data_IF_158014963164
#
_entry.id   IF_158014963164
#
_cell.length_a   1.000
_cell.length_b   1.000
_cell.length_c   1.000
_cell.angle_alpha   90.00
_cell.angle_beta   90.00
_cell.angle_gamma   90.00
#
_symmetry.space_group_name_H-M   'P 1'
#
loop_
_entity.id
_entity.type
_entity.pdbx_description
1 polymer ?
#
# COMPACT_ATOMS: atom_id res chain seq x y z
N UNK A 1 -2.44 12.16 29.22
CA UNK A 1 -3.71 11.15 29.50
C UNK A 1 -4.00 10.57 28.40
N UNK A 2 -4.66 8.94 27.84
CA UNK A 2 -4.88 8.71 26.90
C UNK A 2 -6.58 9.32 26.33
N UNK A 3 -6.73 9.22 25.03
CA UNK A 3 -7.93 9.92 24.76
C UNK A 3 -8.93 9.37 25.12
N UNK A 4 -10.10 9.93 25.68
CA UNK A 4 -11.26 8.84 26.32
C UNK A 4 -12.44 9.22 24.98
N UNK A 5 -12.56 7.98 24.46
CA UNK A 5 -13.60 7.87 22.82
C UNK A 5 -15.09 8.15 23.38
N UNK A 6 -15.43 7.85 24.81
CA UNK A 6 -16.97 8.16 24.70
C UNK A 6 -17.19 9.74 25.07
N UNK A 7 -16.34 10.42 25.52
CA UNK A 7 -15.81 12.23 25.53
C UNK A 7 -16.20 12.75 24.34
N UNK A 8 -15.11 12.06 23.52
CA UNK A 8 -15.02 12.66 22.09
C UNK A 8 -16.29 12.47 21.14
N UNK A 9 -17.49 11.28 21.42
CA UNK A 9 -17.88 10.37 20.83
C UNK A 9 -19.57 11.85 21.39
N UNK A 10 -19.44 12.06 22.58
CA UNK A 10 -20.78 13.37 22.26
C UNK A 10 -19.97 14.89 22.18
N UNK A 11 -18.86 14.70 22.47
CA UNK A 11 -18.41 16.52 22.13
C UNK A 11 -18.54 16.50 20.38
N UNK A 12 -18.10 15.72 19.67
CA UNK A 12 -18.22 15.47 18.23
C UNK A 12 -20.14 14.47 17.51
N UNK A 13 -20.96 14.26 18.46
CA UNK A 13 -22.07 13.49 18.15
C UNK A 13 -21.65 12.67 17.18
N UNK A 14 -20.75 11.86 17.57
CA UNK A 14 -20.48 10.45 16.64
C UNK A 14 -21.19 9.51 17.41
N UNK A 15 -22.16 9.00 16.97
CA UNK A 15 -23.50 7.70 17.04
C UNK A 15 -22.63 6.34 17.20
N UNK A 16 -21.89 6.11 16.46
CA UNK A 16 -21.38 4.51 16.08
C UNK A 16 -19.98 4.85 15.47
N UNK A 17 -19.17 3.72 16.21
CA UNK A 17 -17.71 3.30 16.00
C UNK A 17 -17.61 1.98 14.75
N UNK A 18 -16.12 2.43 13.45
CA UNK A 18 -16.27 0.89 12.97
C UNK A 18 -15.08 0.96 13.77
N UNK A 19 -14.84 0.00 14.48
CA UNK A 19 -13.69 -0.74 14.79
C UNK A 19 -13.13 -1.58 13.90
N UNK A 20 -11.50 -1.32 13.69
CA UNK A 20 -11.53 -2.13 11.92
C UNK A 20 -9.74 -2.66 12.31
N UNK A 21 -9.53 -3.57 11.43
CA UNK A 21 -8.23 -3.77 11.27
C UNK A 21 -8.41 -4.76 10.33
N UNK A 22 -7.30 -5.05 9.68
CA UNK A 22 -6.83 -5.08 8.22
C UNK A 22 -5.86 -6.37 8.44
N UNK A 23 -6.43 -7.93 7.25
CA UNK A 23 -5.85 -8.96 7.77
C UNK A 23 -4.30 -9.14 6.47
N UNK A 24 -3.45 -10.29 6.82
CA UNK A 24 -2.69 -10.66 5.69
C UNK A 24 -2.89 -10.01 4.44
N UNK A 25 -4.40 -10.64 4.22
CA UNK A 25 -4.20 -9.98 2.44
C UNK A 25 -4.77 -8.57 2.39
N UNK A 26 -5.08 -7.90 3.00
CA UNK A 26 -5.00 -6.22 3.02
C UNK A 26 -6.66 -6.06 2.74
N UNK A 27 -7.43 -6.95 3.60
CA UNK A 27 -8.71 -6.71 3.69
C UNK A 27 -9.35 -5.87 4.98
N UNK A 28 -10.16 -4.85 4.83
CA UNK A 28 -10.18 -4.43 5.80
C UNK A 28 -11.74 -4.71 6.45
N UNK A 29 -11.11 -5.10 7.69
CA UNK A 29 -12.40 -5.93 8.91
C UNK A 29 -12.73 -5.14 9.59
N UNK A 30 -14.15 -5.04 10.00
CA UNK A 30 -15.04 -3.84 10.78
C UNK A 30 -15.79 -4.50 11.49
N UNK A 31 -15.94 -3.95 12.91
CA UNK A 31 -17.55 -4.21 13.80
C UNK A 31 -18.33 -2.91 13.87
N UNK A 32 -19.29 -2.16 13.68
CA UNK A 32 -20.23 -1.15 13.93
C UNK A 32 -20.29 -1.62 15.42
N UNK A 33 -20.21 -0.25 16.41
CA UNK A 33 -20.04 -0.78 17.78
C UNK A 33 -20.72 0.80 17.94
N UNK A 34 -22.25 0.98 18.67
CA UNK A 34 -22.68 2.35 19.20
C UNK A 34 -21.69 3.04 20.20
N UNK A 35 -22.09 4.01 20.76
CA UNK A 35 -21.05 4.81 21.21
C UNK A 35 -21.35 4.90 22.75
N UNK A 36 -22.25 4.35 23.11
CA UNK A 36 -22.66 4.01 24.47
C UNK A 36 -21.65 2.84 24.76
N UNK A 37 -21.35 1.57 23.80
CA UNK A 37 -20.01 0.75 24.07
C UNK A 37 -19.03 1.03 23.84
N UNK A 38 -18.48 2.11 23.78
CA UNK A 38 -17.15 2.13 22.85
C UNK A 38 -16.19 2.49 24.49
N UNK A 39 -16.72 2.97 25.57
CA UNK A 39 -15.52 2.51 26.44
C UNK A 39 -14.91 1.16 26.67
N UNK A 40 -15.66 0.49 27.01
CA UNK A 40 -16.00 -0.88 27.25
C UNK A 40 -14.73 -1.39 25.79
N UNK A 41 -15.48 -1.64 24.41
CA UNK A 41 -14.27 -1.51 23.53
C UNK A 41 -12.72 -1.23 23.55
N UNK A 42 -13.16 0.49 24.03
CA UNK A 42 -11.22 0.77 24.23
C UNK A 42 -10.85 0.15 25.35
N UNK A 43 -11.44 -0.38 26.11
CA UNK A 43 -10.59 -1.06 27.57
C UNK A 43 -10.26 -2.48 26.94
N UNK A 44 -10.82 -3.74 26.24
CA UNK A 44 -11.16 -4.99 26.22
C UNK A 44 -11.37 -4.99 24.47
N UNK A 45 -11.30 -3.87 23.66
CA UNK A 45 -11.26 -4.54 22.45
C UNK A 45 -12.70 -5.31 22.06
N UNK A 46 -13.02 -5.13 20.55
CA UNK A 46 -13.74 -5.64 19.83
C UNK A 46 -13.61 -6.96 19.50
N UNK A 47 -14.39 -8.48 19.73
CA UNK A 47 -14.12 -9.45 19.69
C UNK A 47 -14.32 -10.03 17.89
N UNK A 48 -13.78 -10.90 17.47
CA UNK A 48 -13.55 -11.40 16.05
C UNK A 48 -12.88 -12.87 15.87
N UNK A 49 -13.67 -13.55 15.62
CA UNK A 49 -12.97 -14.85 14.89
C UNK A 49 -12.09 -14.81 13.94
N UNK A 50 -11.12 -15.00 14.54
CA UNK A 50 -9.91 -14.98 13.45
C UNK A 50 -9.77 -16.13 12.39
N UNK A 51 -10.29 -17.17 12.59
CA UNK A 51 -10.70 -17.94 11.68
C UNK A 51 -11.25 -17.44 10.46
N UNK A 52 -12.01 -16.79 10.14
CA UNK A 52 -12.94 -16.28 9.58
C UNK A 52 -12.62 -14.88 8.89
N UNK A 53 -10.98 -14.67 8.92
CA UNK A 53 -10.23 -13.81 8.14
C UNK A 53 -8.98 -14.11 7.73
N UNK A 54 -8.40 -13.74 6.64
CA UNK A 54 -7.01 -13.95 6.46
C UNK A 54 -5.50 -14.28 7.29
N UNK A 55 -5.60 -14.64 8.33
CA UNK A 55 -4.93 -14.42 9.71
C UNK A 55 -4.66 -15.88 9.93
N UNK A 56 -4.66 -16.30 9.00
CA UNK A 56 -3.89 -18.52 9.18
C UNK A 56 -4.19 -18.95 10.54
N UNK A 57 -5.61 -18.89 10.91
CA UNK A 57 -6.55 -19.62 12.18
C UNK A 57 -7.27 -20.63 12.23
N UNK A 58 -7.43 -21.04 12.83
CA UNK A 58 -8.77 -22.13 13.11
C UNK A 58 -9.92 -21.75 13.62
N UNK A 59 -10.71 -22.24 13.48
CA UNK A 59 -11.89 -22.49 14.31
C UNK A 59 -11.64 -23.11 15.82
N UNK A 60 -11.04 -23.97 16.21
CA UNK A 60 -9.86 -23.95 17.68
C UNK A 60 -9.54 -22.71 18.18
N UNK A 61 -9.33 -21.86 17.91
CA UNK A 61 -8.07 -20.51 18.35
C UNK A 61 -8.99 -19.44 18.98
N UNK A 62 -8.49 -19.50 19.67
CA UNK A 62 -9.64 -18.38 21.06
C UNK A 62 -9.63 -17.08 20.02
N UNK A 63 -10.91 -16.20 20.35
CA UNK A 63 -11.06 -15.26 20.01
C UNK A 63 -10.34 -14.01 19.82
N UNK A 64 -9.79 -13.51 19.20
CA UNK A 64 -9.39 -11.87 18.99
C UNK A 64 -10.00 -11.04 18.96
N UNK A 65 -9.40 -9.65 19.87
CA UNK A 65 -10.06 -8.69 20.28
C UNK A 65 -9.31 -7.61 19.68
N UNK A 66 -9.87 -6.59 18.94
CA UNK A 66 -9.52 -5.41 18.05
C UNK A 66 -9.69 -4.37 18.97
N UNK A 67 -8.33 -3.83 19.74
CA UNK A 67 -7.87 -2.52 20.77
C UNK A 67 -8.26 -1.32 20.06
N UNK A 68 -9.24 -0.23 20.16
CA UNK A 68 -8.98 0.53 19.03
C UNK A 68 -8.07 1.52 19.36
N UNK A 69 -7.32 2.16 18.53
CA UNK A 69 -6.43 2.85 19.27
C UNK A 69 -6.87 4.53 18.78
N UNK A 70 -7.50 5.12 20.05
CA UNK A 70 -7.75 6.37 19.80
C UNK A 70 -7.25 7.55 19.06
N UNK A 71 -5.60 7.60 18.77
CA UNK A 71 -5.16 8.92 17.75
C UNK A 71 -5.53 8.34 16.66
N UNK A 72 -5.66 7.36 15.94
CA UNK A 72 -6.15 6.81 14.61
C UNK A 72 -7.94 7.60 14.36
N UNK A 73 -8.46 8.00 15.18
CA UNK A 73 -10.01 8.30 15.02
C UNK A 73 -9.85 8.84 13.99
N UNK A 74 -10.90 8.87 13.11
CA UNK A 74 -11.11 9.61 11.91
C UNK A 74 -13.24 9.93 12.08
N UNK A 75 -13.33 10.91 12.13
CA UNK A 75 -14.90 11.37 12.02
C UNK A 75 -15.27 11.32 10.12
N UNK A 76 -15.96 10.48 9.95
CA UNK A 76 -16.33 10.16 8.23
C UNK A 76 -16.53 12.02 8.18
N UNK A 77 -16.18 12.40 6.99
CA UNK A 77 -16.36 13.56 6.90
C UNK A 77 -18.39 13.62 6.08
N UNK A 78 -18.60 12.61 5.30
CA UNK A 78 -19.48 12.20 4.49
C UNK A 78 -20.66 11.49 5.15
N UNK A 79 -20.35 11.00 6.47
CA UNK A 79 -20.82 10.99 7.54
C UNK A 79 -20.84 10.93 9.53
N UNK A 80 -21.08 12.11 9.44
CA UNK A 80 -20.54 12.55 10.72
C UNK A 80 -21.10 12.13 11.42
N UNK A 81 -22.02 10.94 11.50
CA UNK A 81 -22.54 9.87 12.63
C UNK A 81 -21.40 8.93 13.19
N UNK A 82 -20.67 8.59 12.40
CA UNK A 82 -19.79 7.54 12.17
C UNK A 82 -18.14 8.17 12.52
N UNK A 83 -17.43 6.96 13.48
CA UNK A 83 -16.14 7.18 13.56
C UNK A 83 -15.75 6.36 13.14
N UNK A 84 -14.12 6.08 12.27
CA UNK A 84 -13.71 5.13 12.41
C UNK A 84 -12.26 4.84 13.03
N UNK A 85 -11.61 4.15 13.29
CA UNK A 85 -10.71 3.47 14.41
C UNK A 85 -9.82 2.83 13.69
N UNK A 86 -8.75 2.75 13.49
CA UNK A 86 -7.62 1.47 13.37
C UNK A 86 -7.41 1.15 14.78
N UNK A 87 -6.89 -0.61 14.64
CA UNK A 87 -7.52 -1.81 15.78
C UNK A 87 -6.00 -2.16 15.80
N UNK A 88 -5.23 -2.64 16.92
CA UNK A 88 -3.97 -3.57 17.20
C UNK A 88 -4.96 -5.03 18.06
N UNK A 89 -4.73 -5.73 17.02
CA UNK A 89 -5.02 -7.48 17.91
C UNK A 89 -4.35 -7.79 18.67
N UNK A 90 -5.25 -8.11 19.55
CA UNK A 90 -4.85 -9.23 20.84
C UNK A 90 -5.18 -10.31 20.44
N UNK A 91 -4.68 -11.40 21.10
CA UNK A 91 -5.57 -12.91 21.78
C UNK A 91 -5.00 -12.95 22.52
N UNK A 92 -5.80 -14.06 23.72
CA UNK A 92 -5.08 -14.31 24.93
C UNK A 92 -4.16 -13.48 25.92
N UNK A 93 -4.60 -11.92 25.53
CA UNK A 93 -3.92 -11.01 26.29
C UNK A 93 -2.19 -10.18 26.05
N UNK A 94 -2.55 -11.07 24.68
CA UNK A 94 -1.32 -11.38 23.54
C UNK A 94 -0.95 -10.17 22.13
N UNK A 95 -0.35 -9.23 21.80
CA UNK A 95 -0.92 -8.29 20.50
C UNK A 95 -0.36 -9.80 19.67
N UNK A 96 -1.13 -10.30 18.36
CA UNK A 96 -1.43 -10.92 17.35
C UNK A 96 -0.46 -10.71 16.13
N UNK A 97 1.21 -11.36 16.57
CA UNK A 97 2.15 -11.07 15.55
C UNK A 97 1.74 -11.16 13.99
N UNK A 98 1.60 -12.13 13.85
CA UNK A 98 0.83 -12.23 12.36
C UNK A 98 -0.11 -10.58 11.38
N UNK A 99 -0.90 -9.90 12.77
CA UNK A 99 -1.21 -8.59 12.45
C UNK A 99 -0.56 -7.72 11.41
N UNK A 100 -1.24 -7.50 10.65
CA UNK A 100 0.11 -6.41 9.81
C UNK A 100 0.25 -5.14 10.55
N UNK A 101 -1.08 -4.30 11.10
CA UNK A 101 -0.39 -2.85 12.48
C UNK A 101 0.21 -3.10 12.83
N UNK A 102 0.19 -4.20 13.68
CA UNK A 102 1.61 -4.79 14.95
C UNK A 102 2.70 -5.38 14.24
N UNK A 103 2.57 -5.74 13.52
CA UNK A 103 3.92 -6.10 12.61
C UNK A 103 4.83 -4.61 12.50
N UNK A 104 4.29 -3.34 11.83
CA UNK A 104 4.51 -2.24 11.43
C UNK A 104 4.68 -1.54 12.90
N UNK A 105 4.09 -1.72 13.81
CA UNK A 105 4.59 -0.78 14.99
C UNK A 105 6.02 -1.94 15.70
N UNK A 106 6.26 -2.89 15.28
CA UNK A 106 7.32 -3.28 15.61
C UNK A 106 8.75 -3.04 15.07
N UNK A 107 7.98 -3.07 14.00
CA UNK A 107 9.58 -2.47 12.87
C UNK A 107 9.52 -1.13 13.33
N UNK A 108 8.57 -0.19 13.25
CA UNK A 108 8.89 0.89 13.74
C UNK A 108 9.38 1.34 15.23
N UNK A 109 9.01 0.39 16.21
CA UNK A 109 9.52 0.20 17.75
C UNK A 109 11.63 -0.13 17.49
N UNK A 110 11.86 -0.83 16.98
CA UNK A 110 13.38 -1.25 16.04
C UNK A 110 13.93 0.45 15.55
N UNK A 111 13.19 0.68 14.69
CA UNK A 111 13.49 1.90 13.96
C UNK A 111 14.07 3.14 15.26
N UNK A 112 13.06 3.38 15.98
CA UNK A 112 13.05 3.93 17.11
C UNK A 112 14.50 4.17 18.09
N UNK A 113 14.52 2.42 18.40
CA UNK A 113 16.18 2.39 19.35
C UNK A 113 17.29 2.98 18.58
N UNK A 114 17.45 2.98 17.34
CA UNK A 114 18.16 4.12 16.80
C UNK A 114 18.17 5.19 16.63
N UNK A 115 17.01 5.78 17.59
CA UNK A 115 16.59 7.19 17.26
C UNK A 115 16.25 7.63 15.94
N UNK A 116 15.92 6.74 15.12
CA UNK A 116 15.45 7.21 13.85
C UNK A 116 13.85 7.02 13.57
N UNK A 117 13.80 7.52 12.98
CA UNK A 117 12.17 7.40 12.58
C UNK A 117 11.49 7.55 10.45
N UNK A 118 11.14 6.67 10.18
CA UNK A 118 10.61 6.75 8.97
C UNK A 118 9.37 7.62 8.86
N UNK A 119 9.58 8.73 7.46
CA UNK A 119 8.52 9.47 7.15
C UNK A 119 7.76 8.80 5.59
N UNK A 120 6.68 9.10 5.12
CA UNK A 120 6.59 8.18 3.62
C UNK A 120 5.20 8.67 3.32
N UNK A 121 5.26 9.61 1.83
CA UNK A 121 3.45 9.39 1.46
C UNK A 121 3.07 8.29 -0.07
N UNK A 122 2.15 8.17 0.75
CA UNK A 122 1.96 6.94 -0.88
C UNK A 122 1.30 7.80 -2.03
N UNK A 123 1.61 7.35 -3.48
CA UNK A 123 0.57 7.90 -4.29
C UNK A 123 -0.22 6.32 -4.85
N UNK A 124 -1.35 6.79 -4.56
CA UNK A 124 -2.25 5.21 -4.78
C UNK A 124 -3.45 5.87 -6.00
N UNK A 125 -2.77 4.87 -6.81
CA UNK A 125 -4.00 4.96 -8.15
C UNK A 125 -4.50 4.25 -8.10
N UNK A 126 -5.90 4.60 -8.65
CA UNK A 126 -7.15 3.95 -8.88
C UNK A 126 -7.49 3.85 -10.48
N UNK A 127 -8.88 3.31 -10.61
CA UNK A 127 -9.33 3.07 -11.51
C UNK A 127 -10.89 3.63 -10.97
N UNK A 128 -12.03 4.59 -12.10
CA UNK A 128 -13.41 4.42 -11.83
C UNK A 128 -13.60 3.81 -12.54
N UNK A 129 -14.57 3.00 -12.21
CA UNK A 129 -15.08 1.88 -13.05
C UNK A 129 -16.53 1.58 -13.77
N UNK A 130 -17.50 1.01 -14.25
CA UNK A 130 -19.26 0.64 -14.20
C UNK A 130 -18.85 0.01 -12.92
N UNK A 131 -20.47 -0.05 -12.34
CA UNK A 131 -20.70 -0.76 -10.91
C UNK A 131 -20.25 -2.38 -11.19
N UNK A 132 -20.74 -2.79 -12.41
CA UNK A 132 -20.25 -4.54 -12.85
C UNK A 132 -19.01 -4.69 -13.04
N UNK A 133 -18.19 -3.60 -12.93
CA UNK A 133 -16.68 -3.55 -13.19
C UNK A 133 -16.25 -3.95 -14.35
N UNK A 134 -16.88 -4.09 -15.44
CA UNK A 134 -16.64 -4.20 -16.92
C UNK A 134 -15.92 -3.77 -17.41
N UNK A 135 -16.20 -2.05 -17.56
CA UNK A 135 -15.60 -0.79 -18.47
C UNK A 135 -14.66 -0.27 -17.30
N UNK A 136 -14.36 1.16 -18.00
CA UNK A 136 -14.27 2.24 -17.27
C UNK A 136 -15.24 2.76 -16.95
N UNK A 137 -15.63 4.08 -15.92
CA UNK A 137 -16.99 4.85 -15.89
C UNK A 137 -17.24 5.72 -17.42
N UNK A 138 -16.19 6.48 -18.12
CA UNK A 138 -16.20 7.04 -18.26
C UNK A 138 -15.85 6.99 -19.89
N UNK A 139 -16.77 6.44 -20.60
CA UNK A 139 -16.87 5.85 -22.15
C UNK A 139 -16.24 7.01 -23.35
N UNK A 140 -16.48 8.56 -22.66
CA UNK A 140 -15.63 9.67 -24.01
C UNK A 140 -13.97 9.56 -23.79
N UNK A 141 -14.05 9.30 -22.14
CA UNK A 141 -12.67 8.84 -22.00
C UNK A 141 -11.52 8.22 -22.91
N UNK A 142 -11.04 8.34 -24.09
CA UNK A 142 -10.61 8.15 -25.50
C UNK A 142 -9.29 8.03 -26.18
N UNK A 143 -8.32 9.28 -25.45
CA UNK A 143 -7.35 9.43 -25.57
C UNK A 143 -6.31 8.40 -25.58
N UNK A 144 -5.54 8.68 -26.35
CA UNK A 144 -3.90 7.46 -26.56
C UNK A 144 -3.25 7.91 -25.54
N UNK A 145 -3.33 9.13 -25.03
CA UNK A 145 -2.33 9.85 -24.16
C UNK A 145 -2.50 10.58 -23.16
N UNK A 146 -3.81 9.76 -22.04
CA UNK A 146 -4.55 10.73 -21.30
C UNK A 146 -3.96 11.27 -20.54
N UNK A 147 -2.72 10.79 -20.27
CA UNK A 147 -2.44 11.48 -18.72
C UNK A 147 -2.54 13.30 -18.22
N UNK A 148 -2.97 13.55 -18.03
CA UNK A 148 -3.79 14.94 -17.46
C UNK A 148 -4.66 15.36 -18.52
N UNK A 149 -5.36 14.91 -18.56
CA UNK A 149 -6.54 15.47 -19.76
C UNK A 149 -7.28 16.23 -18.75
N UNK A 150 -7.22 17.14 -19.33
CA UNK A 150 -8.58 18.07 -18.18
C UNK A 150 -9.86 17.98 -18.26
N UNK A 151 -10.21 17.56 -19.75
CA UNK A 151 -11.51 17.26 -19.83
C UNK A 151 -12.18 15.97 -19.17
N UNK A 152 -11.68 14.69 -19.32
CA UNK A 152 -11.81 13.62 -18.46
C UNK A 152 -11.86 13.71 -16.88
N UNK A 153 -10.84 14.71 -16.50
CA UNK A 153 -10.89 15.11 -14.91
C UNK A 153 -11.95 15.84 -14.71
N UNK A 154 -12.73 16.89 -15.37
CA UNK A 154 -14.03 17.30 -15.74
C UNK A 154 -14.88 16.82 -15.33
N UNK A 155 -14.56 15.84 -16.26
CA UNK A 155 -16.20 14.75 -15.75
C UNK A 155 -16.60 14.30 -14.81
N UNK A 156 -15.43 14.15 -14.25
CA UNK A 156 -15.40 13.45 -13.05
C UNK A 156 -15.28 14.16 -11.59
N UNK A 157 -15.50 15.48 -11.61
CA UNK A 157 -15.24 16.69 -10.73
C UNK A 157 -16.12 16.79 -9.34
N UNK A 158 -17.07 15.95 -9.67
CA UNK A 158 -17.82 16.49 -8.21
C UNK A 158 -17.55 14.79 -7.58
N UNK A 159 -17.24 13.88 -7.67
CA UNK A 159 -16.76 12.83 -7.07
C UNK A 159 -14.93 13.89 -6.63
N UNK A 160 -14.10 13.50 -7.69
CA UNK A 160 -13.15 14.46 -7.10
C UNK A 160 -13.08 15.27 -6.14
N UNK A 161 -13.62 16.46 -6.15
CA UNK A 161 -13.96 17.33 -5.57
C UNK A 161 -14.27 16.54 -4.16
N UNK A 162 -15.50 16.05 -4.02
CA UNK A 162 -15.39 15.15 -2.72
C UNK A 162 -14.77 14.36 -1.84
N UNK A 163 -14.15 13.70 -3.05
CA UNK A 163 -12.67 13.34 -1.78
C UNK A 163 -11.94 14.50 -1.46
N UNK A 164 -10.99 15.09 -2.24
CA UNK A 164 -10.15 16.28 -2.17
C UNK A 164 -11.03 16.80 -0.83
N UNK A 165 -12.41 17.07 -1.10
CA UNK A 165 -13.12 18.02 0.78
C UNK A 165 -13.22 17.39 1.48
N UNK A 166 -12.90 16.22 1.51
CA UNK A 166 -12.73 15.27 2.88
C UNK A 166 -11.85 15.42 3.19
N UNK A 167 -10.51 15.18 2.62
CA UNK A 167 -8.90 14.88 3.16
C UNK A 167 -8.58 16.46 3.45
N UNK A 168 -8.71 17.18 2.93
CA UNK A 168 -8.76 19.36 3.43
C UNK A 168 -9.78 19.02 4.98
N UNK A 169 -11.26 17.93 5.16
CA UNK A 169 -11.40 18.23 6.31
C UNK A 169 -10.83 17.28 7.32
N UNK A 170 -10.46 16.72 7.50
CA UNK A 170 -9.26 15.18 7.86
C UNK A 170 -8.18 16.18 7.92
N UNK A 171 -7.49 17.22 7.68
CA UNK A 171 -6.11 17.92 7.74
C UNK A 171 -5.18 16.98 6.68
N UNK A 172 -5.86 16.08 5.77
CA UNK A 172 -4.91 15.26 5.39
C UNK A 172 -3.79 16.48 4.40
N UNK A 173 -4.21 17.77 3.84
CA UNK A 173 -3.58 18.48 2.98
C UNK A 173 -3.26 18.27 1.51
N UNK A 174 -4.22 17.86 1.00
CA UNK A 174 -4.07 17.35 -0.63
C UNK A 174 -3.59 18.44 -1.31
N UNK A 175 -2.86 18.07 -2.23
CA UNK A 175 -2.12 19.81 -2.79
C UNK A 175 -2.04 18.63 -4.29
N UNK A 176 -2.54 17.62 -5.37
CA UNK A 176 -2.67 17.43 -6.87
C UNK A 176 -3.33 16.60 -6.89
N UNK A 177 -4.51 16.62 -7.82
CA UNK A 177 -5.06 15.58 -8.27
C UNK A 177 -5.21 15.66 -9.90
N UNK A 178 -4.79 14.44 -10.40
CA UNK A 178 -5.19 14.45 -11.77
C UNK A 178 -5.28 13.09 -12.40
N UNK A 179 -5.71 13.30 -13.60
CA UNK A 179 -6.08 11.81 -14.72
C UNK A 179 -4.98 11.58 -15.18
N UNK A 180 -4.65 10.17 -14.60
CA UNK A 180 -3.75 9.08 -15.19
C UNK A 180 -3.31 8.98 -16.41
N UNK A 181 -2.19 7.84 -16.27
CA UNK A 181 -2.04 7.53 -17.61
C UNK A 181 -2.91 6.28 -18.85
N UNK A 182 -3.84 5.59 -17.74
CA UNK A 182 -5.02 4.98 -18.02
C UNK A 182 -6.08 5.87 -18.14
N UNK A 183 -6.72 5.44 -19.36
CA UNK A 183 -8.26 6.08 -19.43
C UNK A 183 -9.51 5.64 -18.15
N UNK A 184 -9.61 6.43 -17.88
CA UNK A 184 -10.74 6.55 -16.23
C UNK A 184 -9.75 6.15 -14.92
N UNK A 185 -8.21 5.79 -15.30
CA UNK A 185 -7.37 6.22 -13.96
C UNK A 185 -6.77 7.72 -13.24
N UNK A 186 -7.14 7.81 -12.23
CA UNK A 186 -6.87 8.96 -10.81
C UNK A 186 -6.00 8.42 -10.12
N UNK A 187 -5.18 9.85 -9.61
CA UNK A 187 -4.33 9.69 -8.95
C UNK A 187 -4.32 10.98 -7.79
N UNK A 188 -4.24 10.91 -6.07
CA UNK A 188 -4.76 11.73 -5.61
C UNK A 188 -3.37 12.39 -4.35
N UNK A 189 -2.53 13.21 -4.51
CA UNK A 189 -1.38 13.03 -3.57
C UNK A 189 -1.65 14.29 -2.31
N UNK A 190 -1.55 13.25 -1.35
CA UNK A 190 -1.27 14.47 0.30
C UNK A 190 -0.08 14.20 1.13
N UNK A 191 0.01 15.69 1.85
CA UNK A 191 1.36 15.22 2.86
C UNK A 191 1.84 13.84 3.33
N UNK A 192 3.29 13.66 2.98
CA UNK A 192 3.97 12.79 3.86
C UNK A 192 3.70 13.27 5.20
N UNK A 193 3.74 11.78 5.86
CA UNK A 193 3.57 12.22 7.23
C UNK A 193 4.62 10.10 7.90
N UNK A 194 4.44 10.38 9.32
CA UNK A 194 4.85 8.81 9.86
C UNK A 194 4.71 8.02 9.35
N UNK A 195 5.46 6.68 9.37
CA UNK A 195 4.91 5.71 8.60
C UNK A 195 3.59 5.04 9.11
N UNK A 196 3.25 4.94 10.68
CA UNK A 196 2.27 4.64 10.96
C UNK A 196 0.75 4.99 10.70
N UNK A 197 0.77 6.64 10.46
CA UNK A 197 -0.55 7.71 10.02
C UNK A 197 -0.31 7.35 9.01
N UNK A 198 0.83 7.48 7.89
CA UNK A 198 0.54 7.22 6.35
C UNK A 198 0.06 5.62 6.35
N UNK A 199 0.19 4.75 6.94
CA UNK A 199 -0.25 3.29 6.89
C UNK A 199 -2.01 3.71 7.23
N UNK A 200 -2.51 3.68 8.28
CA UNK A 200 -3.84 4.14 8.90
C UNK A 200 -4.58 4.65 7.47
N UNK A 201 -3.62 6.06 6.99
CA UNK A 201 -4.88 6.95 6.16
C UNK A 201 -4.58 6.47 4.97
N UNK A 202 -3.60 5.70 4.31
CA UNK A 202 -3.95 5.02 3.09
C UNK A 202 -5.06 3.51 3.13
N UNK A 203 -5.15 3.01 4.17
CA UNK A 203 -6.41 1.90 4.56
C UNK A 203 -7.89 2.94 4.38
N UNK A 204 -7.87 4.00 4.88
CA UNK A 204 -8.81 4.84 5.08
C UNK A 204 -9.01 5.62 4.00
N UNK A 205 -7.98 5.79 2.85
CA UNK A 205 -8.12 6.53 1.92
C UNK A 205 -8.67 5.46 0.96
N UNK A 206 -8.68 4.54 1.05
CA UNK A 206 -8.90 3.17 -0.26
C UNK A 206 -10.91 3.14 0.30
N UNK A 207 -11.04 3.05 1.47
CA UNK A 207 -11.98 2.94 2.28
C UNK A 207 -13.17 4.09 1.60
N UNK A 208 -12.59 5.45 1.67
CA UNK A 208 -13.39 6.68 1.46
C UNK A 208 -13.41 6.61 0.10
N UNK A 209 -12.20 5.92 -1.09
CA UNK A 209 -12.71 6.60 -2.40
C UNK A 209 -13.35 5.73 -2.65
N UNK A 210 -13.84 4.31 -2.24
CA UNK A 210 -14.82 3.45 -2.84
C UNK A 210 -16.03 3.51 -2.41
N UNK A 211 -16.16 4.38 -1.13
CA UNK A 211 -17.62 4.84 -0.58
C UNK A 211 -18.44 5.92 -1.24
N UNK A 212 -17.55 6.56 -1.21
CA UNK A 212 -17.68 7.75 -2.37
C UNK A 212 -18.04 7.82 -4.00
N UNK A 213 -17.28 6.54 -4.76
CA UNK A 213 -17.59 6.16 -5.81
C UNK A 213 -18.98 5.87 -5.74
N UNK A 214 -19.07 4.73 -5.06
CA UNK A 214 -20.44 4.03 -4.71
C UNK A 214 -21.62 5.22 -4.72
N UNK A 215 -21.48 6.03 -3.68
CA UNK A 215 -22.34 7.29 -3.77
C UNK A 215 -22.99 8.02 -4.97
N UNK A 216 -22.22 7.78 -5.90
CA UNK A 216 -21.86 8.55 -7.25
C UNK A 216 -22.63 7.67 -8.33
N UNK A 217 -22.74 6.49 -8.31
CA UNK A 217 -23.45 4.88 -8.83
C UNK A 217 -22.23 4.59 -9.49
N UNK A 218 -20.85 4.46 -9.15
CA UNK A 218 -19.68 4.69 -9.81
C UNK A 218 -18.91 3.25 -8.73
N UNK A 219 -17.57 2.64 -9.36
CA UNK A 219 -16.97 1.77 -8.80
C UNK A 219 -15.80 2.33 -8.81
N UNK A 220 -14.81 2.12 -7.49
CA UNK A 220 -13.56 2.96 -7.59
C UNK A 220 -12.41 1.20 -7.27
N UNK A 221 -11.65 0.91 -7.46
CA UNK A 221 -10.55 -0.39 -8.00
C UNK A 221 -9.00 0.16 -7.77
N UNK A 222 -8.60 -0.58 -6.79
CA UNK A 222 -7.10 -0.34 -7.04
C UNK A 222 -6.53 -1.67 -7.00
N UNK A 223 -7.19 -2.64 -7.95
CA UNK A 223 -6.42 -3.26 -8.45
C UNK A 223 -5.50 -3.35 -9.32
N UNK A 224 -4.43 -4.53 -9.43
CA UNK A 224 -2.86 -3.41 -10.00
C UNK A 224 -3.35 -3.17 -11.36
N UNK A 225 -4.32 -4.28 -12.64
CA UNK A 225 -4.62 -4.35 -13.84
C UNK A 225 -5.87 -4.66 -14.04
N UNK A 226 -6.49 -3.85 -14.23
CA UNK A 226 -7.92 -4.38 -14.09
C UNK A 226 -8.15 -4.43 -15.78
N UNK A 227 -7.78 -3.91 -16.17
CA UNK A 227 -7.64 -3.88 -17.76
C UNK A 227 -6.48 -4.45 -18.47
N UNK A 228 -6.08 -5.63 -19.41
CA UNK A 228 -4.94 -5.62 -19.58
C UNK A 228 -4.17 -4.73 -20.79
N UNK A 229 -5.42 -4.05 -21.51
CA UNK A 229 -4.64 -3.23 -22.50
C UNK A 229 -4.27 -1.49 -22.08
N UNK A 230 -4.73 -1.16 -20.86
CA UNK A 230 -4.71 0.11 -20.07
C UNK A 230 -3.35 -0.34 -19.24
N UNK A 231 -2.65 1.01 -18.66
CA UNK A 231 -1.67 1.25 -17.29
C UNK A 231 -2.14 0.96 -16.35
N UNK A 232 -1.63 0.05 -15.22
CA UNK A 232 -2.01 -0.35 -14.24
C UNK A 232 -2.09 0.56 -13.14
N UNK A 233 -1.82 0.41 -12.08
CA UNK A 233 -2.65 1.25 -10.60
C UNK A 233 -1.36 0.41 -10.26
N UNK A 234 -0.52 1.66 -10.09
CA UNK A 234 0.79 1.41 -8.79
C UNK A 234 0.38 2.61 -7.73
N UNK A 235 1.41 2.48 -6.74
CA UNK A 235 1.32 2.68 -5.69
C UNK A 235 2.69 3.18 -4.70
N UNK A 236 3.02 4.45 -5.68
CA UNK A 236 4.59 5.00 -5.26
C UNK A 236 4.53 5.07 -4.01
N UNK A 237 5.92 4.78 -2.95
CA UNK A 237 5.88 5.35 -2.30
C UNK A 237 7.60 6.23 -1.89
N UNK A 238 7.00 7.56 -1.24
CA UNK A 238 8.36 8.60 -0.76
C UNK A 238 8.85 8.19 0.22
N UNK A 239 10.07 8.01 0.56
CA UNK A 239 10.36 7.64 1.54
C UNK A 239 11.91 8.59 2.65
N UNK A 240 11.61 9.27 3.26
CA UNK A 240 12.63 9.39 3.85
C UNK A 240 12.91 9.25 5.46
N UNK A 241 14.08 9.27 6.05
CA UNK A 241 14.33 9.14 7.50
C UNK A 241 14.52 10.26 8.43
N UNK A 242 14.40 10.16 9.32
CA UNK A 242 14.46 11.78 10.25
C UNK A 242 14.86 11.55 11.46
N UNK A 243 15.81 12.16 12.21
CA UNK A 243 15.78 12.23 13.94
C UNK A 243 15.27 13.03 14.38
N UNK A 244 14.11 13.31 14.79
CA UNK A 244 13.31 14.49 15.05
C UNK A 244 13.04 15.20 14.02
N UNK A 245 13.65 16.83 13.82
CA UNK A 245 13.28 17.40 12.97
C UNK A 245 14.40 17.32 11.55
N UNK A 246 15.30 16.56 12.06
CA UNK A 246 16.38 17.04 11.19
C UNK A 246 16.55 15.25 10.04
N UNK A 247 16.38 15.83 8.59
CA UNK A 247 15.95 14.88 7.84
C UNK A 247 17.67 13.78 7.61
N UNK A 248 18.06 12.61 7.85
CA UNK A 248 18.79 12.03 7.67
C UNK A 248 18.99 11.25 6.40
N UNK A 249 18.30 11.31 5.47
CA UNK A 249 18.65 11.10 3.92
C UNK A 249 19.28 12.21 3.41
N UNK A 250 19.16 13.75 3.72
CA UNK A 250 19.81 14.79 3.11
C UNK A 250 21.37 14.46 3.28
N UNK A 251 21.76 14.92 2.20
CA UNK A 251 23.09 15.46 2.04
C UNK A 251 23.11 16.69 0.84
N UNK A 252 23.23 17.77 1.02
CA UNK A 252 23.59 18.72 0.01
C UNK A 252 24.72 18.63 -0.80
N UNK A 253 25.99 17.97 -0.78
CA UNK A 253 27.36 17.91 -1.16
C UNK A 253 27.31 16.62 -1.97
N UNK A 254 26.09 15.90 -1.90
CA UNK A 254 25.85 14.56 -2.98
C UNK A 254 25.09 15.01 -4.17
N UNK A 255 25.93 13.95 -5.17
CA UNK A 255 25.16 14.36 -6.67
C UNK A 255 23.30 14.14 -6.87
N UNK A 256 23.15 13.44 -5.64
CA UNK A 256 21.84 13.02 -5.66
C UNK A 256 21.26 13.58 -4.38
N UNK A 257 22.15 14.36 -3.93
CA UNK A 257 20.93 14.46 -2.46
C UNK A 257 21.27 13.89 -1.63
N UNK A 258 21.35 12.57 -1.55
CA UNK A 258 21.36 11.65 -0.38
C UNK A 258 22.98 11.57 0.43
N UNK A 259 22.64 11.37 1.47
CA UNK A 259 23.91 10.97 2.67
C UNK A 259 23.64 9.34 2.33
N UNK A 260 24.88 9.40 3.00
CA UNK A 260 25.64 7.55 3.49
C UNK A 260 24.13 6.76 3.86
N UNK A 261 23.88 7.31 5.14
CA UNK A 261 22.84 6.52 6.12
C UNK A 261 21.14 6.13 4.80
N UNK A 262 21.13 7.19 4.01
CA UNK A 262 19.84 6.45 3.04
C UNK A 262 20.54 5.94 1.75
N UNK A 263 21.83 5.87 1.04
CA UNK A 263 22.37 4.90 0.73
C UNK A 263 22.28 3.64 1.18
N UNK A 264 22.81 2.94 2.32
CA UNK A 264 22.42 2.26 2.97
C UNK A 264 20.96 1.83 3.19
N UNK A 265 20.50 2.43 3.41
CA UNK A 265 18.64 2.08 3.31
C UNK A 265 17.95 1.49 2.32
N UNK A 266 18.27 2.09 1.23
CA UNK A 266 18.25 2.59 0.04
C UNK A 266 18.82 0.65 -0.67
N UNK A 267 20.19 0.98 -0.32
CA UNK A 267 20.35 -0.71 -0.40
C UNK A 267 19.86 -1.76 0.07
N UNK A 268 19.38 -1.74 1.57
CA UNK A 268 18.60 -2.49 1.72
C UNK A 268 17.61 -3.06 1.06
N UNK A 269 16.90 -2.20 0.85
CA UNK A 269 15.44 -2.17 0.12
C UNK A 269 15.75 -2.84 -1.10
N UNK A 270 16.82 -2.43 -1.88
CA UNK A 270 17.26 -2.92 -3.16
C UNK A 270 17.58 -4.70 -3.08
N UNK A 271 17.80 -5.00 -1.87
CA UNK A 271 18.49 -6.28 -1.77
C UNK A 271 17.17 -7.22 -1.65
N UNK A 272 16.43 -6.84 -0.77
CA UNK A 272 15.16 -7.45 -0.31
C UNK A 272 14.17 -7.63 -1.18
N UNK A 273 14.26 -6.70 -2.58
CA UNK A 273 13.06 -6.20 -3.17
C UNK A 273 12.40 -7.55 -3.65
N UNK A 274 12.87 -8.51 -4.15
CA UNK A 274 12.40 -9.83 -4.70
C UNK A 274 11.03 -10.31 -3.51
N UNK A 275 12.12 -10.71 -2.21
CA UNK A 275 11.56 -11.13 -2.20
C UNK A 275 9.81 -10.49 -1.24
N UNK A 276 10.29 -8.83 -0.88
CA UNK A 276 9.31 -7.86 -0.72
C UNK A 276 8.13 -7.68 -1.90
N UNK A 277 8.71 -8.17 -2.74
CA UNK A 277 7.43 -8.34 -3.81
C UNK A 277 6.22 -9.32 -3.59
N UNK A 278 6.61 -9.89 -2.43
CA UNK A 278 5.22 -10.67 -2.03
C UNK A 278 4.50 -10.20 -1.67
N UNK A 279 5.23 -9.17 -0.66
CA UNK A 279 4.15 -8.16 0.14
C UNK A 279 3.59 -6.72 -0.37
N UNK A 280 4.64 -6.51 -1.64
CA UNK A 280 4.44 -5.31 -2.65
C UNK A 280 3.28 -5.42 -3.75
N UNK A 281 3.61 -6.45 -4.36
CA UNK A 281 2.64 -7.23 -5.55
C UNK A 281 1.88 -8.38 -4.94
N UNK A 282 1.19 -8.41 -3.96
CA UNK A 282 0.44 -9.64 -3.54
C UNK A 282 -0.28 -10.24 -4.28
N UNK A 283 -1.04 -10.16 -5.46
CA UNK A 283 -1.85 -10.42 -5.93
C UNK A 283 -1.24 -11.30 -7.53
N UNK A 284 -1.69 -12.56 -7.85
CA UNK A 284 -1.63 -12.65 -9.48
C UNK A 284 -1.70 -11.41 -9.76
N UNK A 285 -2.96 -10.74 -10.09
CA UNK A 285 -3.11 -9.88 -10.71
C UNK A 285 -1.77 -8.54 -10.96
N UNK A 286 -0.66 -8.29 -9.92
CA UNK A 286 0.21 -8.01 -9.71
C UNK A 286 0.94 -7.90 -10.59
N UNK A 287 0.98 -9.31 -10.96
CA UNK A 287 2.48 -9.41 -12.36
C UNK A 287 1.77 -9.39 -13.88
N UNK A 288 0.58 -8.86 -13.70
CA UNK A 288 0.31 -8.01 -15.35
C UNK A 288 1.15 -6.59 -14.84
N UNK A 289 1.06 -5.84 -14.10
CA UNK A 289 1.90 -4.73 -14.39
C UNK A 289 2.88 -4.58 -14.10
N UNK A 290 3.54 -5.66 -13.09
CA UNK A 290 5.03 -5.30 -13.83
C UNK A 290 5.30 -6.16 -14.77
N UNK A 291 6.59 -5.83 -15.13
CA UNK A 291 6.84 -6.48 -16.60
C UNK A 291 5.97 -6.49 -17.62
N UNK A 292 5.43 -5.48 -17.80
CA UNK A 292 4.26 -5.34 -18.86
C UNK A 292 4.70 -4.77 -19.85
N UNK A 293 4.27 -5.27 -20.95
CA UNK A 293 4.40 -4.54 -22.46
C UNK A 293 4.18 -3.04 -22.21
N UNK A 294 4.82 -2.14 -23.51
CA UNK A 294 4.04 -0.96 -23.17
C UNK A 294 2.61 -0.79 -23.56
N UNK A 295 1.54 0.49 -23.32
CA UNK A 295 0.53 0.91 -23.17
C UNK A 295 0.40 1.51 -24.21
N UNK A 296 -0.83 1.48 -24.84
CA UNK A 296 -1.12 2.92 -25.77
C UNK A 296 -0.27 4.13 -25.64
N UNK A 297 0.13 4.76 -24.26
CA UNK A 297 0.77 6.05 -24.09
C UNK A 297 2.25 5.87 -24.42
N UNK A 298 2.44 4.34 -24.74
CA UNK A 298 4.21 3.84 -25.27
C UNK A 298 4.78 4.18 -23.98
N UNK A 299 4.40 4.14 -22.56
CA UNK A 299 4.98 3.59 -21.46
C UNK A 299 4.50 2.51 -20.70
N UNK A 300 5.18 1.85 -19.85
CA UNK A 300 4.91 0.78 -18.84
C UNK A 300 4.67 1.60 -17.72
N UNK A 301 5.18 2.20 -17.08
CA UNK A 301 4.66 2.94 -15.88
C UNK A 301 5.36 2.03 -14.94
N UNK A 302 6.13 1.12 -15.14
CA UNK A 302 6.47 -0.39 -13.86
C UNK A 302 7.53 -0.64 -14.28
N UNK A 303 8.27 -0.94 -13.33
CA UNK A 303 9.56 -1.03 -13.23
C UNK A 303 9.97 -3.03 -13.44
N UNK A 304 11.06 -2.93 -14.45
CA UNK A 304 11.53 -4.73 -14.59
C UNK A 304 12.77 -5.41 -13.90
N UNK A 305 13.78 -4.52 -13.58
CA UNK A 305 14.85 -4.51 -13.09
C UNK A 305 14.54 -3.89 -11.51
N UNK A 306 16.14 -4.28 -10.98
CA UNK A 306 15.89 -3.46 -9.64
C UNK A 306 17.28 -2.64 -10.05
N UNK A 307 16.91 -1.53 -9.86
CA UNK A 307 18.09 -0.34 -10.11
C UNK A 307 17.16 0.89 -9.77
N UNK A 308 18.36 1.80 -9.79
CA UNK A 308 18.25 3.59 -8.80
C UNK A 308 18.74 4.19 -9.98
N UNK A 309 18.17 5.73 -9.89
CA UNK A 309 18.89 7.22 -10.55
C UNK A 309 18.24 7.94 -10.05
N UNK A 310 18.89 9.37 -10.21
CA UNK A 310 18.36 10.37 -10.21
C UNK A 310 16.74 10.72 -10.52
N UNK A 311 16.03 12.19 -10.85
CA UNK A 311 14.41 11.98 -11.55
C UNK A 311 14.51 11.26 -12.58
N UNK A 312 14.13 9.78 -13.09
CA UNK A 312 14.22 9.12 -14.11
C UNK A 312 13.03 7.69 -13.79
N UNK A 313 11.57 7.91 -13.81
CA UNK A 313 10.28 7.07 -13.96
C UNK A 313 10.82 5.90 -14.40
N UNK A 314 11.89 5.53 -15.35
CA UNK A 314 12.20 4.49 -16.14
C UNK A 314 12.83 3.29 -14.60
N UNK A 315 13.38 3.89 -14.20
CA UNK A 315 14.13 2.61 -12.87
C UNK A 315 13.10 2.42 -11.06
N UNK A 316 13.38 1.06 -10.86
CA UNK A 316 12.85 0.56 -9.95
C UNK A 316 12.40 1.97 -9.04
N UNK A 317 14.01 2.74 -8.15
CA UNK A 317 13.47 3.78 -7.05
C UNK A 317 14.46 4.77 -7.79
N UNK A 318 13.62 6.05 -7.99
CA UNK A 318 13.66 7.32 -8.63
C UNK A 318 13.97 8.39 -7.84
N UNK A 319 15.20 9.20 -7.26
CA UNK A 319 15.74 10.35 -6.77
C UNK A 319 15.08 11.58 -7.35
N UNK A 320 13.40 11.73 -7.20
CA UNK A 320 12.81 12.53 -7.49
C UNK A 320 13.70 14.29 -7.33
N UNK A 321 14.38 14.51 -5.85
CA UNK A 321 14.53 15.61 -5.47
C UNK A 321 15.83 15.26 -4.29
N UNK A 322 16.48 16.32 -3.44
CA UNK A 322 17.32 16.13 -2.12
C UNK A 322 16.40 15.17 -0.86
N UNK A 323 17.62 14.48 -0.15
CA UNK A 323 16.76 14.12 0.94
C UNK A 323 15.46 12.75 0.93
N UNK A 324 14.90 12.34 0.31
CA UNK A 324 13.90 11.43 -0.34
C UNK A 324 14.19 10.35 -1.45
N UNK A 325 13.50 9.23 -1.25
CA UNK A 325 13.71 8.89 -2.93
C UNK A 325 12.01 8.27 -2.87
N UNK A 326 11.77 7.71 -3.99
CA UNK A 326 10.39 7.18 -4.72
C UNK A 326 10.73 5.72 -5.01
N UNK A 327 9.69 5.16 -4.41
CA UNK A 327 9.85 3.15 -4.49
C UNK A 327 8.97 3.29 -5.12
N UNK A 328 8.56 2.70 -6.37
CA UNK A 328 7.87 2.73 -7.38
C UNK A 328 7.26 1.00 -7.99
N UNK A 329 7.88 0.49 -6.85
CA UNK A 329 7.31 -1.02 -7.25
C UNK A 329 6.01 -1.27 -6.92
N UNK A 330 5.43 -1.04 -6.20
CA UNK A 330 4.40 -1.21 -5.35
C UNK A 330 3.47 -0.86 -6.35
N UNK A 331 1.84 -1.76 -5.85
CA UNK A 331 0.65 -1.55 -6.96
C UNK A 331 -0.57 -1.55 -5.86
N UNK A 332 -1.84 -0.96 -6.40
CA UNK A 332 -2.51 -0.71 -5.52
C UNK A 332 -3.51 -2.00 -4.33
N UNK A 333 -2.90 -2.99 -4.75
CA UNK A 333 -3.43 -4.34 -4.14
C UNK A 333 -2.20 -4.69 -2.58
N UNK A 334 -1.22 -3.80 -2.46
CA UNK A 334 -0.17 -3.92 -1.50
C UNK A 334 -1.27 -3.69 0.12
N UNK A 335 -0.72 -4.44 1.00
CA UNK A 335 -1.42 -3.77 2.43
C UNK A 335 -0.56 -2.78 2.81
N UNK A 336 -1.53 -1.69 3.17
CA UNK A 336 -0.57 -0.73 3.71
C UNK A 336 0.01 -1.08 4.99
N UNK A 337 0.01 -1.86 5.89
CA UNK A 337 0.91 -1.98 6.77
C UNK A 337 2.06 -2.84 6.54
N UNK A 338 1.90 -4.20 5.68
CA UNK A 338 3.08 -4.52 5.23
C UNK A 338 4.29 -3.90 3.87
N UNK A 339 3.69 -2.86 3.64
CA UNK A 339 3.95 -2.02 2.67
C UNK A 339 5.18 -1.00 3.67
N UNK A 340 4.63 -0.56 4.61
CA UNK A 340 5.51 0.55 5.41
C UNK A 340 6.32 -0.46 5.87
N UNK A 341 6.05 -1.79 6.69
CA UNK A 341 6.83 -2.58 7.75
C UNK A 341 8.27 -3.44 6.82
N UNK A 342 7.36 -3.65 5.85
CA UNK A 342 8.63 -4.36 4.67
C UNK A 342 9.85 -3.33 4.29
N UNK A 343 9.38 -2.00 4.12
CA UNK A 343 10.31 -0.93 3.73
C UNK A 343 11.32 -0.41 4.74
N UNK A 344 10.76 -0.59 6.58
CA UNK A 344 11.93 -0.22 7.11
C UNK A 344 12.48 -1.58 7.63
N UNK A 345 11.84 -2.88 7.49
CA UNK A 345 12.85 -3.85 7.77
C UNK A 345 14.23 -4.30 6.93
N UNK A 346 13.46 -3.71 5.55
CA UNK A 346 14.78 -4.02 4.67
C UNK A 346 15.86 -2.75 4.65
N UNK A 347 14.97 -1.48 5.00
CA UNK A 347 16.46 -0.53 5.30
C UNK A 347 17.18 -0.36 6.12
N UNK A 348 16.31 -1.17 7.51
CA UNK A 348 17.13 -1.26 8.76
C UNK A 348 18.25 -2.35 8.51
N UNK A 349 17.91 -3.14 7.65
CA UNK A 349 19.24 -4.28 7.35
C UNK A 349 20.26 -3.70 6.88
N UNK A 350 20.17 -2.66 5.81
CA UNK A 350 20.68 -1.84 5.08
C UNK A 350 21.84 -1.28 5.77
N UNK A 351 21.19 -0.13 6.90
CA UNK A 351 21.88 0.18 7.83
C UNK A 351 22.84 -0.22 8.19
N UNK A 352 22.06 -1.27 9.41
CA UNK A 352 22.90 -2.21 9.81
C UNK A 352 23.95 -3.01 9.54
N UNK A 353 24.24 -3.36 8.11
CA UNK A 353 25.12 -4.00 7.50
C UNK A 353 25.67 -3.00 6.26
N UNK A 354 25.79 -1.77 6.28
CA UNK A 354 26.28 -1.12 5.80
C UNK A 354 26.12 -0.92 3.73
N UNK A 355 25.04 -1.87 3.67
CA UNK A 355 24.63 -2.28 2.25
C UNK A 355 24.91 -1.03 1.43
N UNK A 356 25.49 -1.45 0.41
CA UNK A 356 25.79 -0.06 -0.73
C UNK A 356 24.97 -0.68 -2.07
N UNK A 357 24.18 0.18 -2.60
CA UNK A 357 23.09 0.08 -3.56
C UNK A 357 24.25 -0.59 -4.77
N UNK A 358 25.34 -0.04 -4.96
CA UNK A 358 26.08 0.19 -6.22
C UNK A 358 25.75 1.61 -6.91
N UNK A 359 26.25 1.71 -7.88
CA UNK A 359 26.40 3.25 -9.01
C UNK A 359 24.98 3.74 -9.22
N UNK A 360 24.35 4.79 -9.64
CA UNK A 360 23.12 5.42 -9.84
C UNK A 360 23.50 4.89 -11.59
N UNK A 361 22.26 4.08 -12.63
CA UNK A 361 22.72 4.29 -13.97
C UNK A 361 21.78 5.22 -14.33
N UNK A 362 22.27 6.01 -15.47
CA UNK A 362 21.76 6.89 -15.93
C UNK A 362 21.41 6.19 -17.58
N UNK A 363 20.52 6.10 -17.67
CA UNK A 363 19.62 5.02 -18.85
C UNK A 363 18.46 4.95 -19.11
N UNK A 364 17.89 4.89 -20.03
CA UNK A 364 16.51 4.62 -19.73
C UNK A 364 16.14 3.29 -19.84
N UNK A 365 16.09 2.68 -18.70
CA UNK A 365 15.45 1.29 -17.89
C UNK A 365 14.53 0.53 -19.48
N UNK A 366 13.57 1.34 -20.08
CA UNK A 366 12.48 0.64 -20.57
C UNK A 366 12.96 0.15 -22.34
N UNK A 367 14.49 0.82 -22.54
CA UNK A 367 14.93 0.92 -23.90
C UNK A 367 16.11 0.14 -23.71
N UNK A 368 17.02 0.07 -22.50
CA UNK A 368 18.43 -0.21 -22.29
C UNK A 368 18.61 -1.48 -21.26
N UNK A 369 17.60 -2.25 -20.87
CA UNK A 369 17.61 -2.54 -20.03
C UNK A 369 18.61 -4.03 -20.39
N UNK A 370 18.56 -4.46 -21.76
CA UNK A 370 19.27 -4.97 -22.72
C UNK A 370 20.88 -4.95 -22.64
N UNK A 371 21.13 -3.88 -22.21
CA UNK A 371 22.78 -3.66 -21.74
C UNK A 371 23.42 -3.50 -20.34
N UNK A 372 22.26 -4.09 -19.36
CA UNK A 372 22.52 -4.53 -18.30
C UNK A 372 22.01 -6.14 -18.16
N UNK A 373 23.23 -6.89 -18.11
CA UNK A 373 22.88 -7.87 -18.80
C UNK A 373 22.34 -8.86 -16.40
N UNK A 374 23.62 -8.25 -16.24
CA UNK A 374 23.51 -8.98 -14.63
C UNK A 374 22.70 -7.89 -14.02
N UNK A 375 21.87 -6.97 -13.95
CA UNK A 375 21.03 -6.57 -13.11
C UNK A 375 19.62 -7.67 -13.01
N UNK A 376 19.64 -7.66 -11.16
CA UNK A 376 18.72 -8.55 -10.35
C UNK A 376 16.97 -8.31 -11.22
N UNK A 377 16.50 -8.97 -11.81
CA UNK A 377 15.33 -8.51 -12.08
C UNK A 377 14.52 -8.44 -11.30
N UNK A 378 12.91 -8.42 -11.29
CA UNK A 378 11.62 -8.53 -10.19
C UNK A 378 11.01 -9.73 -10.49
N UNK A 379 10.07 -10.69 -9.89
CA UNK A 379 9.78 -11.91 -9.60
C UNK A 379 8.67 -11.79 -11.23
N UNK A 380 9.03 -12.60 -11.95
CA UNK A 380 7.75 -12.77 -13.12
C UNK A 380 6.14 -13.31 -12.84
N UNK A 381 5.80 -13.86 -11.18
CA UNK A 381 4.85 -14.57 -10.79
C UNK A 381 5.17 -14.31 -9.30
N UNK A 382 3.82 -14.46 -8.85
CA UNK A 382 3.62 -14.31 -7.55
C UNK A 382 4.21 -15.71 -6.46
N UNK A 383 4.60 -16.70 -7.14
CA UNK A 383 5.36 -18.30 -7.02
C UNK A 383 6.83 -17.74 -6.32
N UNK A 384 7.45 -17.23 -7.12
CA UNK A 384 9.10 -16.32 -7.48
C UNK A 384 8.84 -15.48 -6.06
N UNK A 385 8.09 -14.70 -6.01
CA UNK A 385 7.77 -14.11 -4.86
C UNK A 385 8.08 -14.66 -3.43
N UNK A 386 6.87 -15.46 -3.34
CA UNK A 386 7.06 -16.52 -2.54
C UNK A 386 8.43 -16.97 -2.08
N UNK A 387 8.44 -17.94 -2.98
CA UNK A 387 10.10 -18.59 -3.24
C UNK A 387 11.31 -17.94 -2.69
N UNK A 388 11.47 -16.29 -2.59
CA UNK A 388 12.27 -15.35 -2.32
C UNK A 388 11.92 -14.74 -1.02
N UNK A 389 10.83 -14.79 -0.38
CA UNK A 389 10.08 -14.76 0.57
C UNK A 389 10.73 -15.50 1.64
N UNK A 390 10.46 -16.81 1.45
CA UNK A 390 10.82 -18.25 2.35
C UNK A 390 12.65 -17.86 2.65
N UNK A 391 13.15 -18.09 1.58
CA UNK A 391 14.12 -17.97 1.56
C UNK A 391 15.16 -16.66 2.34
N UNK A 392 14.15 -15.80 2.12
CA UNK A 392 14.88 -14.43 3.40
C UNK A 392 15.43 -14.31 4.44
N UNK A 393 16.33 -14.47 4.95
CA UNK A 393 16.56 -14.52 6.45
C UNK A 393 16.28 -13.09 6.80
N UNK A 394 16.34 -12.03 6.11
CA UNK A 394 16.66 -11.09 7.04
C UNK A 394 14.75 -10.24 7.02
N UNK A 395 13.93 -11.10 6.56
CA UNK A 395 12.74 -10.55 6.54
C UNK A 395 11.84 -11.59 7.11
N UNK A 396 12.37 -12.65 7.70
CA UNK A 396 12.03 -14.60 8.73
C UNK A 396 12.60 -13.68 10.07
N UNK A 397 13.76 -12.72 10.31
CA UNK A 397 14.01 -12.31 11.27
C UNK A 397 13.32 -11.00 11.67
N UNK A 398 12.59 -9.93 10.81
CA UNK A 398 12.36 -9.47 11.31
C UNK A 398 11.06 -9.48 11.91
N UNK A 399 9.74 -10.30 10.94
CA UNK A 399 8.52 -10.78 11.30
C UNK A 399 8.35 -11.84 12.14
N UNK A 400 8.94 -13.00 11.94
CA UNK A 400 9.27 -13.94 12.30
C UNK A 400 8.91 -14.88 11.45
N UNK A 401 9.50 -16.37 11.54
CA UNK A 401 9.53 -17.17 10.41
C UNK A 401 8.21 -18.48 10.92
N UNK A 402 7.57 -18.16 11.64
CA UNK A 402 6.18 -18.48 11.69
C UNK A 402 4.91 -17.35 11.01
N UNK A 403 5.10 -16.40 10.98
CA UNK A 403 4.30 -15.53 10.75
C UNK A 403 4.53 -15.52 9.32
N UNK A 404 6.04 -15.80 8.60
CA UNK A 404 6.20 -15.68 7.11
C UNK A 404 5.59 -17.24 6.33
N UNK A 405 5.73 -18.14 7.33
CA UNK A 405 5.00 -19.74 7.04
C UNK A 405 3.68 -19.83 6.66
N UNK A 406 3.31 -18.54 7.82
CA UNK A 406 1.41 -18.36 7.68
C UNK A 406 1.17 -17.13 6.46
N UNK A 407 1.64 -16.73 5.84
CA UNK A 407 1.52 -16.47 4.42
C UNK A 407 2.00 -16.52 3.14
N UNK A 408 2.61 -17.16 3.60
CA UNK A 408 3.03 -18.04 2.38
C UNK A 408 1.65 -19.47 2.53
N UNK A 409 1.61 -20.01 3.51
CA UNK A 409 0.46 -20.91 3.29
C UNK A 409 -0.77 -20.19 3.10
N UNK A 410 -1.21 -19.32 3.11
CA UNK A 410 -2.65 -18.67 2.76
C UNK A 410 -2.13 -18.43 1.28
N UNK A 411 -1.22 -17.52 0.92
CA UNK A 411 -0.72 -17.40 -0.43
C UNK A 411 -0.59 -18.72 -1.78
N UNK A 412 -0.22 -19.40 -0.79
CA UNK A 412 -0.27 -20.80 -1.80
C UNK A 412 -1.95 -21.66 -2.02
N UNK A 413 -2.66 -21.38 -1.37
CA UNK A 413 -4.09 -21.76 -1.60
C UNK A 413 -4.36 -20.93 -2.11
N UNK A 414 -4.53 -19.47 -1.88
CA UNK A 414 -4.52 -18.72 -3.30
C UNK A 414 -4.82 -19.33 -4.66
N UNK A 415 -2.78 -19.45 -4.91
CA UNK A 415 -2.40 -20.29 -5.93
C UNK A 415 -3.25 -21.05 -6.22
N UNK A 416 -3.34 -22.13 -5.38
CA UNK A 416 -4.01 -23.66 -6.20
C UNK A 416 -5.38 -23.35 -6.56
N UNK A 417 -6.54 -22.66 -5.41
CA UNK A 417 -7.71 -22.15 -6.01
C UNK A 417 -7.61 -21.76 -7.23
N UNK A 418 -6.71 -20.54 -7.60
CA UNK A 418 -6.54 -19.83 -8.96
C UNK A 418 -6.16 -21.08 -10.55
N UNK A 419 -5.29 -21.86 -9.92
CA UNK A 419 -5.01 -22.75 -11.01
C UNK A 419 -6.18 -23.95 -11.44
N UNK A 420 -7.17 -24.45 -10.63
CA UNK A 420 -8.05 -25.19 -10.58
C UNK A 420 -9.36 -24.55 -11.38
N UNK A 421 -8.79 -23.11 -11.51
CA UNK A 421 -10.30 -22.86 -12.06
C UNK A 421 -9.62 -21.47 -13.38
N UNK A 422 -8.30 -21.39 -13.20
CA UNK A 422 -8.13 -20.17 -14.42
C UNK A 422 -7.03 -20.56 -14.81
N UNK A 423 -5.56 -19.86 -15.77
CA UNK A 423 -4.52 -19.85 -16.06
C UNK A 423 -3.75 -18.65 -16.35
N UNK A 424 -2.79 -18.28 -15.73
CA UNK A 424 -2.34 -17.29 -15.99
C UNK A 424 -1.56 -16.62 -17.59
N UNK A 425 -1.98 -15.61 -18.19
CA UNK A 425 -1.32 -15.59 -19.56
C UNK A 425 -1.50 -14.09 -19.21
N UNK A 426 0.04 -13.13 -19.38
CA UNK A 426 0.00 -11.45 -19.92
C UNK A 426 -1.01 -10.89 -20.91
N UNK A 427 -0.93 -11.93 -22.00
CA UNK A 427 -1.21 -11.35 -23.27
C UNK A 427 -2.36 -11.80 -23.56
N UNK A 428 -3.42 -12.42 -22.56
CA UNK A 428 -4.99 -12.24 -22.55
C UNK A 428 -5.79 -11.26 -21.85
N UNK A 429 -6.72 -11.31 -22.30
CA UNK A 429 -7.91 -10.47 -21.28
C UNK A 429 -7.63 -10.84 -19.60
N UNK A 430 -7.65 -9.95 -18.68
CA UNK A 430 -7.70 -10.05 -17.18
C UNK A 430 -8.74 -11.41 -16.98
N UNK A 431 -8.85 -12.34 -16.19
CA UNK A 431 -9.35 -13.76 -15.54
C UNK A 431 -10.96 -13.38 -15.25
N UNK A 432 -11.82 -13.97 -15.10
CA UNK A 432 -12.93 -13.43 -14.01
C UNK A 432 -12.88 -14.04 -13.27
N UNK A 433 -11.83 -15.00 -12.30
CA UNK A 433 -11.12 -15.34 -11.14
C UNK A 433 -10.47 -14.07 -10.65
N UNK A 434 -9.78 -13.48 -11.28
CA UNK A 434 -8.60 -12.53 -11.19
C UNK A 434 -9.58 -11.21 -10.75
N UNK A 435 -10.91 -11.27 -11.19
CA UNK A 435 -11.58 -9.52 -10.92
C UNK A 435 -12.51 -10.18 -9.82
N UNK A 436 -12.77 -11.42 -9.72
CA UNK A 436 -13.85 -11.92 -8.47
C UNK A 436 -12.95 -11.57 -7.41
N UNK A 437 -11.66 -11.96 -7.04
CA UNK A 437 -11.00 -11.99 -6.38
C UNK A 437 -9.96 -10.53 -5.80
N UNK A 438 -9.91 -9.95 -6.82
CA UNK A 438 -9.24 -8.38 -6.87
C UNK A 438 -9.38 -7.43 -7.08
N UNK A 439 -10.81 -7.45 -7.43
CA UNK A 439 -11.49 -6.17 -8.33
C UNK A 439 -11.84 -5.12 -6.87
N UNK A 440 -12.09 -5.71 -4.93
CA UNK A 440 -12.28 -4.79 -4.82
C UNK A 440 -10.83 -4.61 -3.31
N UNK A 441 -10.19 -5.18 -3.95
CA UNK A 441 -8.97 -4.86 -3.03
C UNK A 441 -8.28 -3.35 -2.61
#
# INVERSE_FOLDING_TARGET
>A
MPKNLYKIAKQKKIKYFLISFVDLFGVLRSKLVPAQAISEMQKNGAGFAGFATWLDMTPADSDMFGVPDPDSLIQLPWNKEIGWLASDLYMDGKPVKASPRVMLKAQIKKMSEKKLQMKSGVECEYFLISEDGSSIADQRDIQSKPCYDQSALMRRYDLIKEICDCMITMGWKPYQNDHEDANGQFEMNWDYTDSLITADRHVFFKYMVKSLAEKHGLRATFMPKPFHNLTGNGCHAHVSVWNGKDNKFLDKKDTLGLSKLAYNFLGGVMNNTQALSAFFNPTINSYRRINAPPTKSGATWSPSSISYTGNNRTHMIRIPDQGRFELRLMDGSANPYLLQAGIIAAGLEGINKKINPGKPLHCNMYKDYKKYPNLKKLPNDIRQAISMLQKSKPLSQAFGKDVIESYIKLKNSEIKDFNSKSSFNKKKPVTKWEKDNTLDC
#
